data_IF_034181235846
#
_entry.id   IF_034181235846
#
_cell.length_a   1.000
_cell.length_b   1.000
_cell.length_c   1.000
_cell.angle_alpha   90.00
_cell.angle_beta   90.00
_cell.angle_gamma   90.00
#
_symmetry.space_group_name_H-M   'P 1'
#
loop_
_entity.id
_entity.type
_entity.pdbx_description
1 polymer ?
#
# COMPACT_ATOMS: atom_id res chain seq x y z
N UNK A 1 -15.34 71.93 -32.73
CA UNK A 1 -15.09 70.74 -33.80
C UNK A 1 -15.00 69.38 -33.30
N UNK A 2 -15.94 68.65 -33.16
CA UNK A 2 -15.29 67.30 -32.88
C UNK A 2 -15.36 66.03 -33.98
N UNK A 3 -13.86 65.63 -34.10
CA UNK A 3 -13.69 64.46 -35.26
C UNK A 3 -14.69 63.23 -34.65
N UNK A 4 -15.15 62.54 -35.19
CA UNK A 4 -15.65 61.55 -35.08
C UNK A 4 -14.30 60.62 -35.59
N UNK A 5 -14.23 59.38 -35.49
CA UNK A 5 -13.02 58.41 -35.80
C UNK A 5 -14.12 57.18 -36.45
N UNK A 6 -14.22 56.79 -37.70
CA UNK A 6 -14.69 56.02 -38.21
C UNK A 6 -14.06 54.82 -37.85
N UNK A 7 -14.52 53.44 -36.69
CA UNK A 7 -13.89 52.62 -36.60
C UNK A 7 -14.31 51.31 -37.53
N UNK A 8 -14.83 51.63 -38.50
CA UNK A 8 -15.30 50.25 -39.72
C UNK A 8 -14.17 49.85 -40.73
N UNK A 9 -13.06 48.90 -40.24
CA UNK A 9 -12.17 48.58 -40.76
C UNK A 9 -11.22 47.67 -39.73
N UNK A 10 -11.22 46.88 -39.08
CA UNK A 10 -10.85 45.75 -38.79
C UNK A 10 -10.83 44.46 -39.34
N UNK A 11 -10.13 43.98 -40.44
CA UNK A 11 -10.22 42.73 -40.98
C UNK A 11 -9.56 41.79 -39.98
N UNK A 12 -10.39 41.04 -39.57
CA UNK A 12 -10.00 39.53 -38.42
C UNK A 12 -9.47 38.98 -39.71
N UNK A 13 -7.98 38.99 -39.90
CA UNK A 13 -7.30 37.75 -40.46
C UNK A 13 -7.69 36.53 -39.81
N UNK A 14 -8.74 35.29 -40.50
CA UNK A 14 -8.78 33.90 -39.72
C UNK A 14 -7.55 33.49 -39.47
N UNK A 15 -6.95 33.28 -38.74
CA UNK A 15 -5.54 32.51 -38.39
C UNK A 15 -6.01 31.21 -38.16
N UNK A 16 -7.31 30.50 -39.23
CA UNK A 16 -7.57 28.60 -39.08
C UNK A 16 -6.65 28.25 -39.83
N UNK A 17 -4.82 28.08 -39.27
CA UNK A 17 -3.72 27.52 -39.62
C UNK A 17 -2.58 26.30 -39.07
N UNK A 18 -3.28 26.10 -37.87
CA UNK A 18 -2.66 25.55 -36.88
C UNK A 18 -3.16 23.44 -36.88
N UNK A 19 -4.92 23.72 -36.99
CA UNK A 19 -4.90 22.25 -37.01
C UNK A 19 -5.42 21.36 -38.27
N UNK A 20 -4.80 21.32 -39.00
CA UNK A 20 -5.20 20.29 -40.48
C UNK A 20 -4.21 20.10 -40.58
N UNK A 21 -2.71 20.25 -40.09
CA UNK A 21 -1.92 19.69 -40.72
C UNK A 21 -1.47 18.04 -39.88
N UNK A 22 -2.00 18.18 -38.59
CA UNK A 22 -1.98 16.54 -38.22
C UNK A 22 -2.54 15.62 -38.67
N UNK A 23 -4.10 15.93 -38.79
CA UNK A 23 -4.86 15.19 -39.28
C UNK A 23 -4.95 14.70 -40.65
N UNK A 24 -4.31 15.31 -41.73
CA UNK A 24 -3.61 14.82 -43.24
C UNK A 24 -2.60 13.87 -42.80
N UNK A 25 -1.89 13.60 -41.63
CA UNK A 25 -1.31 11.94 -42.02
C UNK A 25 -1.82 10.85 -41.85
N UNK A 26 -3.18 11.14 -41.83
CA UNK A 26 -3.85 9.99 -41.16
C UNK A 26 -5.06 9.86 -41.80
N UNK A 27 -4.48 10.30 -43.86
CA UNK A 27 -5.42 10.11 -44.59
C UNK A 27 -4.89 8.40 -45.10
N UNK A 28 -5.76 7.33 -44.16
CA UNK A 28 -5.55 5.85 -44.73
C UNK A 28 -7.15 6.09 -46.38
N UNK A 29 -6.28 6.82 -47.26
CA UNK A 29 -6.40 5.97 -48.57
C UNK A 29 -7.04 4.32 -48.17
N UNK A 30 -8.75 4.33 -48.76
CA UNK A 30 -8.96 3.02 -48.91
C UNK A 30 -8.63 2.19 -49.73
N UNK A 31 -7.17 1.47 -49.68
CA UNK A 31 -6.31 0.48 -49.93
C UNK A 31 -6.72 -0.59 -49.06
N UNK A 32 -7.56 -1.63 -50.04
CA UNK A 32 -7.54 -2.84 -49.14
C UNK A 32 -6.44 -3.30 -47.85
N UNK A 33 -6.80 -3.48 -46.87
CA UNK A 33 -5.31 -4.12 -46.24
C UNK A 33 -5.04 -5.19 -46.55
N UNK A 34 -3.58 -4.95 -46.85
CA UNK A 34 -2.95 -6.14 -47.03
C UNK A 34 -2.57 -7.02 -46.28
N UNK A 35 -2.63 -8.49 -46.76
CA UNK A 35 -2.91 -9.94 -45.54
C UNK A 35 -1.43 -9.50 -44.70
N UNK A 36 -0.52 -8.67 -44.99
CA UNK A 36 0.99 -8.46 -44.21
C UNK A 36 0.87 -7.59 -43.57
N UNK A 37 -0.72 -6.39 -43.64
CA UNK A 37 -0.55 -5.81 -42.86
C UNK A 37 -1.58 -5.43 -41.57
N UNK A 38 -2.51 -6.66 -41.82
CA UNK A 38 -3.74 -7.23 -40.70
C UNK A 38 -2.42 -8.18 -39.89
N UNK A 39 -1.87 -8.90 -40.11
CA UNK A 39 -0.82 -9.73 -39.34
C UNK A 39 0.08 -9.04 -38.44
N UNK A 40 1.04 -7.64 -39.26
CA UNK A 40 1.44 -6.85 -37.90
C UNK A 40 0.58 -6.21 -37.00
N UNK A 41 -0.65 -5.97 -37.12
CA UNK A 41 -1.26 -5.19 -36.63
C UNK A 41 -1.85 -6.56 -35.31
N UNK A 42 -2.22 -7.12 -35.67
CA UNK A 42 -2.11 -8.55 -34.82
C UNK A 42 -1.11 -9.10 -34.13
N UNK A 43 0.04 -8.88 -34.58
CA UNK A 43 1.74 -9.09 -34.00
C UNK A 43 1.57 -7.95 -32.84
N UNK A 44 1.55 -7.08 -33.25
CA UNK A 44 1.18 -5.53 -32.23
C UNK A 44 0.59 -5.51 -31.70
N UNK A 45 -0.66 -6.06 -31.61
CA UNK A 45 -1.80 -6.40 -30.36
C UNK A 45 -1.67 -7.41 -29.43
N UNK A 46 -0.51 -8.34 -29.39
CA UNK A 46 -0.42 -9.36 -29.51
C UNK A 46 1.10 -9.02 -28.37
N UNK A 47 2.07 -8.16 -28.68
CA UNK A 47 3.04 -7.77 -28.05
C UNK A 47 2.41 -6.77 -26.84
N UNK A 48 1.34 -6.08 -26.93
CA UNK A 48 0.83 -5.07 -26.30
C UNK A 48 0.02 -5.96 -24.97
N UNK A 49 -0.70 -6.97 -25.63
CA UNK A 49 -1.42 -7.29 -24.63
C UNK A 49 -0.41 -8.61 -23.55
N UNK A 50 0.97 -9.03 -24.10
CA UNK A 50 1.65 -10.04 -23.23
C UNK A 50 2.59 -8.59 -22.60
N UNK A 51 2.65 -7.37 -22.74
CA UNK A 51 3.54 -6.26 -22.40
C UNK A 51 2.33 -6.20 -20.95
N UNK A 52 1.25 -5.84 -21.20
CA UNK A 52 -0.11 -5.51 -19.67
C UNK A 52 0.16 -7.21 -19.04
N UNK A 53 -0.13 -7.91 -19.80
CA UNK A 53 -0.21 -9.40 -18.62
C UNK A 53 1.44 -9.25 -17.92
N UNK A 54 2.24 -9.31 -18.41
CA UNK A 54 3.85 -8.51 -17.40
C UNK A 54 3.73 -8.11 -16.91
N UNK A 55 3.17 -6.75 -17.13
CA UNK A 55 3.39 -5.54 -16.26
C UNK A 55 2.43 -5.58 -14.97
N UNK A 56 0.97 -6.73 -15.09
CA UNK A 56 -0.17 -7.16 -14.16
C UNK A 56 0.58 -7.85 -13.03
N UNK A 57 1.48 -8.89 -13.94
CA UNK A 57 1.87 -10.22 -12.96
C UNK A 57 2.91 -9.92 -12.51
N UNK A 58 3.81 -9.06 -12.67
CA UNK A 58 5.33 -9.03 -11.93
C UNK A 58 5.80 -7.46 -11.57
N UNK A 59 5.37 -6.39 -12.23
CA UNK A 59 5.22 -4.97 -12.00
C UNK A 59 4.39 -4.35 -10.82
N UNK A 60 3.24 -4.77 -11.07
CA UNK A 60 1.81 -3.80 -10.37
C UNK A 60 2.17 -4.98 -8.62
N UNK A 61 2.50 -5.75 -8.66
CA UNK A 61 2.72 -6.00 -7.42
C UNK A 61 3.49 -6.02 -6.42
N UNK A 62 5.01 -5.13 -6.80
CA UNK A 62 6.34 -4.81 -6.78
C UNK A 62 5.79 -3.03 -6.25
N UNK A 63 5.07 -2.73 -7.41
CA UNK A 63 4.80 -1.04 -7.23
C UNK A 63 3.43 -1.05 -6.11
N UNK A 64 2.78 -1.70 -5.39
CA UNK A 64 2.22 -1.20 -4.17
C UNK A 64 2.90 -1.27 -3.31
N UNK A 65 3.61 0.31 -3.36
CA UNK A 65 3.50 0.31 -1.76
C UNK A 65 2.92 -0.40 -0.60
N UNK A 66 3.10 -1.30 -0.06
CA UNK A 66 2.71 -1.52 1.56
C UNK A 66 2.59 0.12 2.01
N UNK A 67 1.61 0.49 2.38
CA UNK A 67 0.88 1.84 2.85
C UNK A 67 1.72 1.47 4.68
N UNK A 68 2.78 1.72 4.70
CA UNK A 68 3.44 1.77 6.14
C UNK A 68 3.09 3.11 6.61
N UNK A 69 2.02 2.89 7.78
CA UNK A 69 1.42 4.02 8.20
C UNK A 69 2.59 5.12 8.59
N UNK A 70 2.79 5.91 8.49
CA UNK A 70 3.83 7.17 8.78
C UNK A 70 3.31 7.71 9.80
N UNK A 71 4.25 6.77 11.13
CA UNK A 71 3.90 7.96 12.43
C UNK A 71 4.04 9.24 12.62
N UNK A 72 4.55 9.71 11.75
CA UNK A 72 4.73 11.10 12.01
C UNK A 72 3.46 12.09 11.72
N UNK A 73 2.62 11.43 11.40
CA UNK A 73 1.24 11.89 10.88
C UNK A 73 -0.03 11.36 11.73
N UNK A 74 -0.26 11.72 13.15
CA UNK A 74 -1.37 11.09 13.97
C UNK A 74 -2.42 12.13 12.82
N UNK A 75 -3.67 11.45 12.95
CA UNK A 75 -4.51 11.96 13.04
C UNK A 75 -5.40 13.30 13.76
N UNK A 76 -5.63 14.24 13.26
CA UNK A 76 -5.98 15.42 14.57
C UNK A 76 -7.00 14.57 15.54
N UNK A 77 -6.50 15.26 16.71
CA UNK A 77 -7.39 15.17 18.61
C UNK A 77 -7.29 14.07 18.85
N UNK A 78 -5.58 13.13 18.65
CA UNK A 78 -5.09 12.25 20.01
C UNK A 78 -4.03 13.55 20.59
N UNK A 79 -4.67 13.12 21.80
CA UNK A 79 -3.09 13.96 23.16
C UNK A 79 -2.10 13.67 22.78
N UNK A 80 -0.83 14.76 22.72
CA UNK A 80 0.11 14.90 22.06
C UNK A 80 1.50 14.32 23.38
N UNK A 81 0.82 14.00 24.46
CA UNK A 81 1.46 13.46 25.63
C UNK A 81 1.01 12.15 25.60
N UNK A 82 0.45 10.94 25.67
CA UNK A 82 0.08 9.60 25.64
C UNK A 82 1.10 9.16 24.84
N UNK A 83 1.81 8.11 25.52
CA UNK A 83 2.88 7.42 24.87
C UNK A 83 1.84 6.23 24.42
N UNK A 84 2.62 5.48 23.19
CA UNK A 84 2.30 4.23 22.92
C UNK A 84 2.69 2.72 23.41
N UNK A 85 2.64 1.80 22.92
CA UNK A 85 2.56 0.43 23.18
C UNK A 85 2.44 -0.07 22.24
N UNK A 86 3.10 -0.87 21.05
CA UNK A 86 2.39 -2.11 20.16
C UNK A 86 2.31 -3.27 20.47
N UNK A 87 2.10 -3.84 20.47
CA UNK A 87 1.75 -5.94 20.87
C UNK A 87 2.06 -6.16 19.55
N UNK A 88 2.73 -7.18 18.86
CA UNK A 88 2.81 -7.24 17.55
C UNK A 88 2.49 -8.71 17.78
N UNK A 89 2.24 -9.22 16.93
CA UNK A 89 2.01 -11.20 17.01
C UNK A 89 2.28 -11.72 15.23
N UNK A 90 3.33 -12.37 15.48
CA UNK A 90 4.19 -12.65 14.30
C UNK A 90 3.77 -14.39 14.14
N UNK A 91 2.98 -14.34 13.14
CA UNK A 91 2.70 -15.84 12.87
C UNK A 91 2.92 -16.54 11.11
N UNK A 92 2.88 -17.49 10.60
CA UNK A 92 2.06 -17.91 9.94
C UNK A 92 0.98 -19.06 9.73
N UNK A 93 0.57 -19.26 8.64
CA UNK A 93 -0.95 -19.70 7.95
C UNK A 93 -0.57 -21.37 7.95
N UNK A 94 0.59 -21.84 7.62
CA UNK A 94 1.17 -23.33 8.01
C UNK A 94 1.39 -23.31 8.98
N UNK A 95 1.74 -22.50 9.95
CA UNK A 95 2.29 -23.20 11.39
C UNK A 95 0.89 -23.56 12.48
N UNK A 96 0.78 -24.69 12.99
CA UNK A 96 -0.19 -24.92 13.72
C UNK A 96 -0.31 -24.65 15.24
N UNK A 97 0.88 -24.47 15.98
CA UNK A 97 0.88 -23.37 16.90
C UNK A 97 0.08 -21.96 17.03
N UNK A 98 0.79 -21.57 15.67
CA UNK A 98 -0.20 -20.44 15.30
C UNK A 98 -1.68 -20.13 15.29
N UNK A 99 -2.10 -21.11 15.04
CA UNK A 99 -3.74 -21.62 14.83
C UNK A 99 -4.27 -21.53 15.96
N UNK A 100 -3.83 -22.29 17.27
CA UNK A 100 -4.52 -21.94 18.66
C UNK A 100 -3.80 -21.06 18.99
N UNK A 101 -2.77 -20.56 19.18
CA UNK A 101 -2.56 -18.94 19.30
C UNK A 101 -3.63 -17.75 18.79
N UNK A 102 -3.78 -17.92 17.88
CA UNK A 102 -4.49 -16.62 16.96
C UNK A 102 -5.83 -16.35 17.50
N UNK A 103 -7.11 -17.28 17.57
CA UNK A 103 -8.09 -17.02 18.43
C UNK A 103 -7.75 -16.51 19.70
N UNK A 104 -6.98 -16.77 20.49
CA UNK A 104 -6.73 -16.15 21.88
C UNK A 104 -5.96 -14.64 21.61
N UNK A 105 -5.30 -14.60 21.00
CA UNK A 105 -4.56 -13.24 20.71
C UNK A 105 -5.90 -12.10 20.19
N UNK A 106 -7.23 -12.82 19.51
CA UNK A 106 -7.52 -11.68 18.93
C UNK A 106 -9.00 -11.57 19.67
N UNK A 107 -8.60 -12.29 20.93
CA UNK A 107 -9.92 -12.06 21.89
C UNK A 107 -9.40 -11.22 22.92
N UNK A 108 -7.98 -11.22 23.18
CA UNK A 108 -7.13 -10.41 23.90
C UNK A 108 -7.11 -9.03 22.98
N UNK A 109 -6.75 -9.10 21.76
CA UNK A 109 -6.73 -8.06 21.09
C UNK A 109 -7.98 -6.54 21.29
N UNK A 110 -9.40 -7.64 21.14
CA UNK A 110 -10.90 -7.24 21.27
C UNK A 110 -10.77 -6.63 22.48
N UNK A 111 -10.74 -7.27 23.59
CA UNK A 111 -10.50 -6.11 24.57
C UNK A 111 -9.47 -5.45 25.34
N UNK A 112 -8.57 -5.30 24.62
CA UNK A 112 -7.41 -4.39 24.97
C UNK A 112 -7.22 -3.59 24.00
N UNK A 113 -7.18 -3.55 23.00
CA UNK A 113 -7.25 -2.30 21.97
C UNK A 113 -7.60 -1.23 21.86
N UNK A 114 -6.91 -0.27 22.10
CA UNK A 114 -7.07 1.38 22.38
C UNK A 114 -7.05 1.74 23.75
N UNK A 115 -7.19 0.54 24.76
CA UNK A 115 -7.39 0.84 26.22
C UNK A 115 -5.67 1.45 26.41
N UNK A 116 -5.58 2.16 27.47
CA UNK A 116 -4.99 2.74 27.99
C UNK A 116 -4.84 2.01 29.40
N UNK A 117 -3.36 1.87 29.10
CA UNK A 117 -3.00 0.48 30.55
C UNK A 117 -1.73 1.65 31.18
N UNK A 118 -1.62 2.03 31.93
CA UNK A 118 -0.73 2.71 32.83
C UNK A 118 0.37 3.40 32.01
N UNK A 119 -0.92 4.62 31.31
CA UNK A 119 -0.11 5.55 30.50
C UNK A 119 0.11 5.25 29.18
N UNK A 120 -0.17 4.22 28.74
CA UNK A 120 0.37 3.86 27.21
C UNK A 120 -1.16 3.43 26.83
N UNK A 121 -1.38 3.80 25.45
CA UNK A 121 -2.60 3.30 24.37
C UNK A 121 -1.50 2.01 24.19
N UNK A 122 -2.77 0.98 23.98
CA UNK A 122 -1.93 -0.44 23.67
C UNK A 122 -2.53 -0.49 22.16
N UNK A 123 -1.81 -0.89 21.30
CA UNK A 123 -2.34 -1.36 19.61
C UNK A 123 -1.66 -2.33 19.40
N UNK A 124 -2.51 -3.18 18.65
CA UNK A 124 -2.22 -4.63 17.99
C UNK A 124 -2.23 -4.81 17.20
N UNK A 125 -1.01 -5.32 16.78
CA UNK A 125 -0.32 -5.84 15.10
C UNK A 125 -0.53 -7.10 14.96
N UNK A 126 -0.89 -7.54 13.77
CA UNK A 126 -0.64 -9.19 13.47
C UNK A 126 0.15 -8.86 11.94
N UNK A 127 0.96 -9.56 11.96
CA UNK A 127 2.19 -9.65 10.90
C UNK A 127 1.92 -11.00 10.62
N UNK A 128 1.78 -11.38 9.35
CA UNK A 128 1.45 -12.60 8.41
C UNK A 128 2.50 -12.74 8.15
N UNK A 129 3.73 -13.81 8.25
CA UNK A 129 4.55 -14.23 7.55
C UNK A 129 4.37 -15.71 7.22
N UNK A 130 3.46 -16.00 6.39
CA UNK A 130 3.12 -17.14 5.48
C UNK A 130 3.74 -17.13 3.88
N UNK A 131 3.75 -16.07 3.58
CA UNK A 131 4.53 -15.92 2.22
C UNK A 131 6.35 -15.16 2.70
N UNK A 132 7.26 -15.89 2.20
CA UNK A 132 8.48 -15.42 2.26
C UNK A 132 8.71 -14.63 1.07
N UNK A 133 8.85 -13.17 1.40
CA UNK A 133 9.03 -12.25 0.28
C UNK A 133 10.30 -11.56 1.03
N UNK A 134 10.74 -10.50 0.27
CA UNK A 134 11.81 -9.86 0.42
C UNK A 134 11.06 -8.84 1.46
N UNK A 135 9.95 -8.31 2.10
CA UNK A 135 9.63 -7.27 2.91
C UNK A 135 9.51 -8.34 3.99
N UNK A 136 8.69 -9.49 3.77
CA UNK A 136 8.72 -10.39 5.10
C UNK A 136 9.90 -11.04 5.77
N UNK A 137 11.06 -11.20 5.31
CA UNK A 137 12.19 -11.33 5.47
C UNK A 137 13.08 -9.88 6.20
N UNK A 138 12.40 -8.65 5.48
CA UNK A 138 13.63 -7.65 6.15
C UNK A 138 12.34 -7.40 7.93
N UNK A 139 11.31 -7.56 7.94
CA UNK A 139 10.68 -7.41 8.70
C UNK A 139 10.72 -8.45 10.18
N UNK A 140 11.13 -9.67 9.52
CA UNK A 140 11.75 -10.68 10.13
C UNK A 140 13.11 -10.44 10.72
N UNK A 141 13.98 -10.13 10.09
CA UNK A 141 15.13 -9.73 10.39
C UNK A 141 15.17 -8.22 11.63
N UNK A 142 14.61 -7.16 11.15
CA UNK A 142 13.95 -6.43 11.76
C UNK A 142 13.79 -6.38 13.34
N UNK A 143 13.03 -7.81 13.56
CA UNK A 143 12.63 -7.69 14.69
C UNK A 143 12.88 -9.15 15.25
N UNK A 144 14.22 -9.91 14.79
CA UNK A 144 14.47 -11.03 15.57
C UNK A 144 13.49 -12.24 15.81
N UNK A 145 12.98 -12.58 14.19
CA UNK A 145 12.27 -13.60 14.79
C UNK A 145 12.53 -14.62 13.93
N UNK A 146 12.97 -15.60 14.67
CA UNK A 146 13.34 -17.08 14.59
C UNK A 146 12.38 -17.88 14.39
N UNK A 147 11.11 -18.03 14.72
CA UNK A 147 10.32 -18.96 14.50
C UNK A 147 8.97 -18.21 14.54
N UNK A 148 7.74 -19.14 14.96
CA UNK A 148 6.35 -19.00 14.71
C UNK A 148 5.61 -19.42 15.93
N UNK A 149 4.42 -19.74 16.69
CA UNK A 149 4.23 -17.68 16.82
C UNK A 149 5.55 -17.18 17.66
N UNK A 150 5.38 -15.81 17.47
CA UNK A 150 6.22 -15.17 18.57
C UNK A 150 5.80 -13.68 18.14
N UNK A 151 5.41 -13.14 19.55
CA UNK A 151 4.48 -12.28 20.23
C UNK A 151 6.41 -11.17 20.78
N UNK A 152 6.01 -9.79 20.64
CA UNK A 152 7.27 -8.86 20.88
C UNK A 152 5.96 -7.35 21.18
N UNK A 153 6.68 -6.85 22.37
CA UNK A 153 6.20 -5.66 22.81
C UNK A 153 7.04 -4.91 22.37
N UNK A 154 6.55 -3.51 21.76
CA UNK A 154 7.64 -2.18 21.65
C UNK A 154 6.76 -1.02 22.79
N UNK A 155 7.72 -0.76 23.22
CA UNK A 155 7.44 0.15 23.89
C UNK A 155 8.90 1.09 24.59
N UNK A 156 8.71 2.43 24.34
CA UNK A 156 9.94 3.48 24.83
C UNK A 156 10.75 3.06 23.79
N UNK A 157 10.93 2.84 22.56
CA UNK A 157 11.87 2.11 21.78
C UNK A 157 12.69 1.02 21.97
N UNK A 158 12.04 0.20 23.05
CA UNK A 158 12.63 -0.78 23.79
C UNK A 158 11.70 -2.28 23.39
N UNK A 159 12.28 -3.60 23.29
CA UNK A 159 11.66 -4.42 22.26
C UNK A 159 11.45 -5.73 23.66
N UNK A 160 10.23 -6.14 24.24
CA UNK A 160 10.17 -6.99 25.04
C UNK A 160 9.45 -8.19 24.27
N UNK A 161 10.26 -9.34 24.63
CA UNK A 161 9.94 -10.47 23.58
C UNK A 161 8.94 -11.01 24.83
N UNK A 162 7.75 -11.96 24.52
CA UNK A 162 6.69 -12.43 25.15
C UNK A 162 7.47 -13.95 25.14
N UNK A 163 8.17 -15.17 26.06
CA UNK A 163 8.58 -16.18 25.95
C UNK A 163 7.65 -17.24 26.67
N UNK A 164 6.54 -16.79 27.38
CA UNK A 164 5.24 -18.12 27.97
C UNK A 164 4.69 -18.59 26.78
N UNK A 165 3.84 -19.62 27.37
CA UNK A 165 3.07 -20.08 26.52
C UNK A 165 1.88 -19.28 26.28
N UNK A 166 1.19 -19.12 24.91
CA UNK A 166 -0.05 -18.26 24.67
C UNK A 166 -1.19 -18.50 25.52
N UNK A 167 -1.54 -17.87 26.55
CA UNK A 167 -2.94 -18.33 27.19
C UNK A 167 -3.51 -16.78 26.77
N UNK A 168 -4.94 -16.83 27.41
CA UNK A 168 -5.24 -15.31 27.74
C UNK A 168 -4.84 -14.77 28.91
N UNK A 169 -4.59 -15.52 30.17
CA UNK A 169 -4.41 -15.28 31.38
C UNK A 169 -2.70 -14.72 31.05
N UNK A 170 -1.66 -15.52 30.77
CA UNK A 170 -0.80 -15.06 30.10
C UNK A 170 -0.16 -13.95 29.27
N UNK A 171 -1.30 -13.65 28.43
CA UNK A 171 -0.84 -12.27 27.39
C UNK A 171 -1.57 -11.26 28.41
N UNK A 172 -2.27 -11.38 29.06
CA UNK A 172 -2.69 -10.30 30.19
C UNK A 172 -1.74 -10.12 31.12
N UNK A 173 -1.32 -11.01 31.90
CA UNK A 173 -0.04 -10.82 32.53
C UNK A 173 0.89 -9.90 32.19
N UNK A 174 1.27 -10.50 31.18
CA UNK A 174 2.44 -9.56 30.16
C UNK A 174 2.33 -8.31 29.96
N UNK A 175 1.41 -7.86 29.39
CA UNK A 175 0.99 -6.96 29.49
C UNK A 175 0.67 -5.92 30.26
N UNK A 176 0.28 -6.07 31.61
CA UNK A 176 0.00 -5.23 32.83
C UNK A 176 1.04 -6.08 33.76
N UNK A 177 2.31 -6.58 33.18
CA UNK A 177 4.03 -6.48 34.14
C UNK A 177 4.52 -5.29 33.07
N UNK A 178 4.48 -5.30 31.95
CA UNK A 178 5.19 -4.61 31.05
C UNK A 178 5.01 -3.19 30.76
N UNK A 179 3.97 -3.04 30.93
CA UNK A 179 3.60 -1.54 30.55
C UNK A 179 3.01 -0.79 32.15
#
# INVERSE_FOLDING_TARGET
MSKFVNFNNMNLGSQSGLSNSFLSRFNMSGGALNMNTILYILAALLFIGLAVYIYYRYVAPKLKPSYIANREILPDGTDLNQKQAELMFFFAGWCPHCKTAKPIWEGVKNEYENKNINGYKLIFTSIDCTKENDETENIMNKYNIEGFPTIKLLKDNQIVEYDAKVTKETLEQFINTVL
#
